data_IF_554659370489
#
_entry.id   IF_554659370489
#
_cell.length_a   1.000
_cell.length_b   1.000
_cell.length_c   1.000
_cell.angle_alpha   90.00
_cell.angle_beta   90.00
_cell.angle_gamma   90.00
#
_symmetry.space_group_name_H-M   'P 1'
#
loop_
_entity.id
_entity.type
_entity.pdbx_description
1 polymer ?
#
# COMPACT_ATOMS: atom_id res chain seq x y z
N UNK A 1 -35.66 -1.63 -0.56
CA UNK A 1 -34.80 -1.36 0.00
C UNK A 1 -34.23 -0.15 -0.32
N UNK A 2 -33.71 1.24 -0.45
CA UNK A 2 -32.40 2.19 -1.35
C UNK A 2 -31.37 2.01 -0.34
N UNK A 3 -30.47 1.17 -0.27
CA UNK A 3 -29.37 1.31 0.42
C UNK A 3 -28.68 2.45 -0.41
N UNK A 4 -27.95 3.66 0.49
CA UNK A 4 -26.34 4.40 -0.27
C UNK A 4 -25.63 3.94 0.04
N UNK A 5 -24.81 3.54 -0.65
CA UNK A 5 -23.31 3.38 0.01
C UNK A 5 -22.55 4.54 0.12
N UNK A 6 -21.54 4.99 1.11
CA UNK A 6 -20.94 5.62 0.68
C UNK A 6 -19.52 5.32 1.78
N UNK A 7 -18.30 5.74 1.21
CA UNK A 7 -17.50 5.36 1.60
C UNK A 7 -16.19 6.99 1.98
N UNK A 8 -15.50 6.52 3.02
CA UNK A 8 -14.79 7.93 3.57
C UNK A 8 -12.91 7.73 3.71
N UNK A 9 -11.92 8.64 2.91
CA UNK A 9 -11.04 8.53 3.31
C UNK A 9 -10.86 9.49 4.26
N UNK A 10 -9.84 9.16 5.34
CA UNK A 10 -9.03 9.94 6.20
C UNK A 10 -8.33 9.65 7.54
N UNK A 11 -7.33 10.65 7.87
CA UNK A 11 -6.38 10.30 8.77
C UNK A 11 -6.82 10.79 10.05
N UNK A 12 -6.02 10.39 11.10
CA UNK A 12 -6.39 11.37 12.93
C UNK A 12 -5.48 12.56 12.52
N UNK A 13 -4.88 12.51 11.18
CA UNK A 13 -4.08 14.18 11.41
C UNK A 13 -5.30 15.10 10.34
N UNK A 14 -6.47 14.12 9.80
CA UNK A 14 -7.57 15.24 9.05
C UNK A 14 -8.51 15.10 9.67
N UNK A 15 -8.92 14.49 10.98
CA UNK A 15 -9.84 14.99 11.86
C UNK A 15 -11.00 14.53 11.11
N UNK A 16 -11.28 13.32 10.09
CA UNK A 16 -12.24 13.58 9.11
C UNK A 16 -12.00 13.23 7.97
N UNK A 17 -13.10 13.02 7.05
CA UNK A 17 -12.83 12.23 5.68
C UNK A 17 -12.23 13.57 4.56
N UNK A 18 -10.91 13.25 4.03
CA UNK A 18 -10.66 14.13 3.07
C UNK A 18 -10.73 13.89 1.70
N UNK A 19 -11.36 12.74 1.53
CA UNK A 19 -12.02 12.52 0.32
C UNK A 19 -13.39 11.22 0.75
N UNK A 20 -14.10 11.51 -0.29
CA UNK A 20 -15.20 10.79 -0.27
C UNK A 20 -15.93 10.28 -1.62
N UNK A 21 -16.43 9.13 -1.27
CA UNK A 21 -16.68 8.58 -2.33
C UNK A 21 -18.70 8.15 -1.98
N UNK A 22 -19.47 9.17 -2.86
CA UNK A 22 -20.97 9.11 -2.25
C UNK A 22 -21.70 8.54 -3.67
N UNK A 23 -22.58 8.19 -3.09
CA UNK A 23 -23.87 8.14 -4.13
C UNK A 23 -23.73 6.99 -5.24
N UNK A 24 -25.11 5.81 -5.27
CA UNK A 24 -24.51 4.41 -5.78
C UNK A 24 -24.72 4.74 -7.44
N UNK A 25 -24.85 5.88 -7.86
CA UNK A 25 -24.01 6.20 -9.14
C UNK A 25 -23.03 6.17 -9.36
N UNK A 26 -21.85 5.95 -8.43
CA UNK A 26 -20.38 6.21 -8.69
C UNK A 26 -19.74 4.56 -8.03
N UNK A 27 -20.95 4.25 -7.95
CA UNK A 27 -20.74 2.39 -7.55
C UNK A 27 -19.76 1.39 -8.22
N UNK A 28 -19.55 2.01 -9.46
CA UNK A 28 -18.78 1.32 -10.82
C UNK A 28 -17.45 1.59 -10.48
N UNK A 29 -17.16 2.82 -9.72
CA UNK A 29 -16.18 3.14 -9.49
C UNK A 29 -15.09 2.41 -8.30
N UNK A 30 -15.14 1.08 -8.66
CA UNK A 30 -14.57 0.23 -7.26
C UNK A 30 -13.10 0.55 -7.00
N UNK A 31 -12.81 0.42 -5.68
CA UNK A 31 -11.69 0.81 -5.26
C UNK A 31 -11.13 2.00 -5.11
N UNK A 32 -12.08 3.26 -5.84
CA UNK A 32 -11.99 4.51 -5.16
C UNK A 32 -11.83 4.94 -4.03
N UNK A 33 -11.32 5.86 -3.83
CA UNK A 33 -11.76 6.41 -2.37
C UNK A 33 -12.41 7.93 -2.30
N UNK A 34 -12.97 8.01 -3.80
CA UNK A 34 -13.67 9.10 -3.52
C UNK A 34 -13.00 10.16 -4.67
N UNK A 35 -13.95 11.53 -4.35
CA UNK A 35 -13.11 12.70 -4.34
C UNK A 35 -12.83 13.84 -3.01
N UNK A 36 -12.02 14.45 -3.58
CA UNK A 36 -12.47 15.69 -2.43
C UNK A 36 -13.53 16.11 -1.51
N UNK A 37 -13.33 15.93 -0.71
CA UNK A 37 -14.71 16.47 -0.08
C UNK A 37 -14.91 17.49 0.61
N UNK A 38 -16.12 18.31 1.03
CA UNK A 38 -16.70 19.83 0.57
C UNK A 38 -15.47 20.50 1.80
N UNK A 39 -15.30 21.65 1.31
CA UNK A 39 -13.80 22.23 2.05
C UNK A 39 -12.68 21.87 2.09
N UNK A 40 -12.65 20.68 1.16
CA UNK A 40 -11.31 19.98 1.24
C UNK A 40 -10.61 20.01 -0.39
N UNK A 41 -9.09 19.95 -0.14
CA UNK A 41 -8.32 19.95 -2.06
C UNK A 41 -7.73 18.59 -1.48
N UNK A 42 -7.42 17.96 -2.52
CA UNK A 42 -6.45 16.54 -2.79
C UNK A 42 -5.52 16.98 -3.95
N UNK A 43 -3.75 16.95 -3.99
CA UNK A 43 -3.61 17.12 -5.02
C UNK A 43 -2.46 15.39 -4.94
N UNK A 44 -2.09 14.87 -5.75
CA UNK A 44 -1.14 13.67 -6.22
C UNK A 44 0.02 14.37 -6.30
N UNK A 45 1.44 13.91 -5.48
CA UNK A 45 2.81 14.88 -6.05
C UNK A 45 3.48 14.03 -6.04
N UNK A 46 4.85 14.32 -6.32
CA UNK A 46 6.01 13.79 -6.71
C UNK A 46 7.00 14.18 -5.31
N UNK A 47 8.36 14.07 -5.63
CA UNK A 47 9.09 13.63 -4.05
C UNK A 47 9.72 15.17 -4.18
N UNK A 48 9.40 16.04 -4.88
CA UNK A 48 9.93 17.58 -4.51
C UNK A 48 8.45 18.39 -4.52
N UNK A 49 7.50 17.67 -4.50
CA UNK A 49 5.91 18.77 -4.06
C UNK A 49 5.33 19.35 -5.37
N UNK A 50 5.36 18.92 -6.15
CA UNK A 50 5.00 19.43 -7.13
C UNK A 50 3.67 18.64 -8.11
N UNK A 51 2.64 19.12 -8.30
CA UNK A 51 1.57 17.83 -9.16
C UNK A 51 2.25 16.82 -10.02
N UNK A 52 2.05 16.08 -9.98
CA UNK A 52 2.03 14.81 -11.49
C UNK A 52 1.06 14.95 -11.99
N UNK A 53 1.52 14.49 -13.43
CA UNK A 53 -0.09 14.64 -14.66
C UNK A 53 -0.65 13.42 -14.09
N UNK A 54 -2.13 13.68 -14.54
CA UNK A 54 -3.54 12.81 -14.48
C UNK A 54 -3.16 11.15 -14.81
N UNK A 55 -3.37 10.48 -13.93
CA UNK A 55 -2.95 9.24 -14.29
C UNK A 55 -2.02 8.35 -13.84
N UNK A 56 -0.95 9.22 -13.23
CA UNK A 56 0.24 8.98 -12.58
C UNK A 56 0.46 8.62 -11.07
N UNK A 57 1.29 8.38 -10.99
CA UNK A 57 0.90 7.80 -9.29
C UNK A 57 2.09 8.95 -8.78
N UNK A 58 1.44 9.42 -7.29
CA UNK A 58 2.23 9.88 -6.54
C UNK A 58 1.57 10.26 -5.12
N UNK A 59 2.26 11.15 -4.03
CA UNK A 59 2.18 10.84 -2.84
C UNK A 59 0.63 11.79 -2.83
N UNK A 60 -0.12 11.06 -1.82
CA UNK A 60 -1.93 12.01 -1.94
C UNK A 60 -1.46 13.10 -0.46
N UNK A 61 -1.61 14.61 -1.06
CA UNK A 61 -1.73 15.51 0.01
C UNK A 61 -3.03 16.01 -0.17
N UNK A 62 -3.81 16.31 1.41
CA UNK A 62 -4.90 17.05 1.36
C UNK A 62 -4.88 18.28 1.98
N UNK A 63 -5.43 18.74 1.53
CA UNK A 63 -5.75 20.30 2.41
C UNK A 63 -7.51 20.30 2.75
N UNK A 64 -7.55 20.76 4.15
CA UNK A 64 -8.91 21.49 4.55
C UNK A 64 -9.01 21.91 5.97
N UNK A 65 -10.05 22.08 6.43
CA UNK A 65 -10.37 23.03 7.74
C UNK A 65 -9.61 21.64 9.05
N UNK A 66 -9.85 20.44 9.08
CA UNK A 66 -9.87 19.62 9.65
C UNK A 66 -8.07 19.22 9.64
N UNK A 67 -7.17 19.78 8.81
CA UNK A 67 -5.64 19.54 8.78
C UNK A 67 -5.14 19.70 10.23
N UNK A 68 -4.41 18.76 10.86
CA UNK A 68 -3.96 19.21 12.21
C UNK A 68 -3.22 20.28 12.50
N UNK A 69 -2.65 20.98 13.65
CA UNK A 69 -2.07 22.18 13.67
C UNK A 69 -0.14 21.50 13.38
N UNK A 70 -0.45 19.97 14.31
CA UNK A 70 0.88 19.53 14.55
C UNK A 70 0.96 18.56 15.21
N UNK A 71 2.00 17.49 15.44
CA UNK A 71 1.89 16.61 16.26
C UNK A 71 2.68 17.16 17.63
N UNK A 72 1.87 16.68 18.45
CA UNK A 72 2.40 17.29 20.26
C UNK A 72 3.89 16.73 20.67
N UNK A 73 4.19 17.90 20.87
CA UNK A 73 5.83 17.89 21.53
C UNK A 73 6.50 17.05 20.64
N UNK A 74 6.35 16.97 19.06
CA UNK A 74 6.80 16.75 17.79
C UNK A 74 7.28 17.46 16.67
N UNK A 75 7.93 18.66 16.55
CA UNK A 75 7.99 19.72 15.99
C UNK A 75 8.77 19.10 14.46
N UNK A 76 9.78 17.60 14.57
CA UNK A 76 10.45 17.67 13.59
C UNK A 76 9.49 16.61 12.65
N UNK A 77 8.58 15.75 13.16
CA UNK A 77 7.78 14.81 12.21
C UNK A 77 6.50 15.44 12.01
N UNK A 78 6.13 16.91 12.39
CA UNK A 78 4.73 18.18 12.43
C UNK A 78 5.83 18.52 10.94
N UNK A 79 7.33 18.73 10.70
CA UNK A 79 7.44 19.49 9.72
C UNK A 79 7.94 18.57 8.55
N UNK A 80 7.83 17.32 8.98
CA UNK A 80 8.04 16.19 7.56
C UNK A 80 6.41 16.47 6.92
N UNK A 81 5.33 16.45 7.29
CA UNK A 81 4.06 15.88 6.98
C UNK A 81 3.25 17.26 6.40
N UNK A 82 3.51 18.18 7.50
CA UNK A 82 2.82 19.65 7.29
C UNK A 82 3.59 20.78 6.24
N UNK A 83 3.13 20.93 5.32
CA UNK A 83 3.91 21.74 3.99
C UNK A 83 2.84 22.76 3.78
N UNK A 84 2.83 24.10 3.64
CA UNK A 84 2.08 25.53 3.58
C UNK A 84 0.56 24.80 4.08
N UNK A 85 0.12 24.05 4.94
CA UNK A 85 -1.22 23.44 5.43
C UNK A 85 -1.50 22.51 4.45
N UNK A 86 -0.86 21.66 3.72
CA UNK A 86 -1.10 20.79 3.18
C UNK A 86 -0.20 19.82 3.86
N UNK A 87 -1.61 18.64 4.26
CA UNK A 87 -1.19 17.48 4.61
C UNK A 87 -0.68 16.71 3.70
N UNK A 88 0.86 16.13 3.91
CA UNK A 88 1.81 14.94 3.21
C UNK A 88 0.90 13.39 3.96
N UNK A 89 0.27 12.77 3.09
CA UNK A 89 -0.42 11.65 3.69
C UNK A 89 0.45 10.22 3.96
N UNK A 90 1.38 10.27 3.53
CA UNK A 90 1.94 9.03 3.17
C UNK A 90 1.52 7.66 2.52
N UNK A 91 0.40 8.07 1.89
CA UNK A 91 -0.41 7.44 0.98
C UNK A 91 0.31 7.38 -0.41
N UNK A 92 0.19 6.87 -1.35
CA UNK A 92 0.64 6.81 -2.76
C UNK A 92 -1.11 6.37 -3.84
N UNK A 93 -1.44 7.41 -4.48
CA UNK A 93 -2.27 7.59 -5.07
C UNK A 93 -2.39 7.51 -6.24
N UNK A 94 -3.22 7.90 -7.38
CA UNK A 94 -3.63 7.86 -8.23
C UNK A 94 -5.34 8.71 -8.66
N UNK A 95 -4.68 9.47 -9.76
CA UNK A 95 -6.28 9.96 -10.12
C UNK A 95 -6.69 9.86 -11.50
N UNK A 96 -8.50 9.32 -11.68
CA UNK A 96 -8.28 8.91 -12.84
C UNK A 96 -9.40 10.10 -13.75
N UNK A 97 -9.19 9.98 -15.32
CA UNK A 97 -9.75 11.14 -15.53
C UNK A 97 -11.23 11.49 -15.44
N UNK A 98 -12.10 10.81 -14.22
CA UNK A 98 -13.26 12.04 -13.89
C UNK A 98 -13.21 12.66 -12.69
N UNK A 99 -11.55 12.48 -11.86
CA UNK A 99 -11.39 12.86 -10.94
C UNK A 99 -11.08 12.18 -9.60
N UNK A 100 -11.56 10.96 -9.35
CA UNK A 100 -11.73 9.49 -8.85
C UNK A 100 -10.34 9.39 -8.49
N UNK A 101 -9.99 9.41 -7.01
CA UNK A 101 -8.55 8.81 -6.25
C UNK A 101 -8.73 7.47 -5.80
N UNK A 102 -7.62 7.04 -6.08
CA UNK A 102 -7.74 5.35 -6.03
C UNK A 102 -5.68 5.34 -5.18
N UNK A 103 -5.88 4.97 -4.09
CA UNK A 103 -5.02 4.34 -2.99
C UNK A 103 -4.85 3.26 -4.37
N UNK A 104 -2.76 3.35 -4.11
CA UNK A 104 -1.93 1.95 -4.87
C UNK A 104 -1.23 1.58 -3.33
N UNK A 105 -0.70 2.36 -2.67
CA UNK A 105 -0.17 1.81 -1.41
C UNK A 105 0.15 2.79 -0.38
N UNK A 106 1.20 2.60 0.89
CA UNK A 106 2.00 3.32 1.51
C UNK A 106 3.23 3.65 1.18
N UNK A 107 3.91 5.09 0.66
CA UNK A 107 4.81 5.58 0.49
C UNK A 107 6.01 4.64 0.98
N UNK A 108 6.10 4.18 2.38
CA UNK A 108 7.10 3.48 3.04
C UNK A 108 7.24 2.24 2.89
N UNK A 109 5.89 1.17 2.26
CA UNK A 109 6.56 0.14 1.80
C UNK A 109 6.21 -0.02 0.57
N UNK A 110 6.42 1.12 -0.24
CA UNK A 110 6.81 1.08 -1.46
C UNK A 110 8.17 0.07 -2.02
N UNK A 111 8.50 -1.09 -2.60
CA UNK A 111 9.35 -1.29 -2.97
C UNK A 111 10.66 -0.86 -4.26
N UNK A 112 11.63 -0.31 -4.03
CA UNK A 112 12.22 0.39 -5.47
C UNK A 112 13.17 -0.90 -5.65
N UNK A 113 12.94 -1.37 -7.17
CA UNK A 113 13.65 -2.30 -7.24
C UNK A 113 14.52 -2.41 -8.92
N UNK A 114 15.68 -1.83 -8.86
CA UNK A 114 16.15 -1.46 -10.11
C UNK A 114 15.71 -0.30 -10.63
N UNK A 115 15.25 0.49 -9.67
CA UNK A 115 14.57 2.05 -10.64
C UNK A 115 13.63 2.11 -10.53
N UNK A 116 12.64 0.89 -10.95
CA UNK A 116 10.83 0.54 -10.80
C UNK A 116 9.93 0.60 -9.16
N UNK A 117 8.90 1.57 -9.14
CA UNK A 117 8.32 1.47 -8.12
C UNK A 117 7.71 -0.14 -8.16
N UNK A 118 7.62 -0.68 -7.16
CA UNK A 118 6.88 -1.95 -7.26
C UNK A 118 5.99 -1.56 -5.77
N UNK A 119 4.51 -1.24 -5.63
CA UNK A 119 3.63 -1.52 -5.14
C UNK A 119 3.51 -2.87 -4.53
N UNK A 120 3.52 -3.07 -3.18
CA UNK A 120 3.36 -4.81 -2.65
C UNK A 120 1.95 -4.61 -2.44
N UNK A 121 0.97 -3.71 -2.08
CA UNK A 121 -0.83 -3.94 -2.19
C UNK A 121 -1.08 -4.52 -3.62
N UNK A 122 -0.61 -4.64 -4.73
CA UNK A 122 -0.79 -4.85 -5.95
C UNK A 122 -0.69 -6.42 -6.37
N UNK A 123 0.40 -6.86 -5.47
CA UNK A 123 0.79 -8.14 -5.65
C UNK A 123 0.42 -8.96 -4.70
N UNK A 124 -0.15 -8.41 -3.15
CA UNK A 124 -0.91 -8.99 -2.37
C UNK A 124 -2.07 -9.45 -2.65
N UNK A 125 -3.16 -8.28 -3.47
CA UNK A 125 -4.16 -8.61 -4.04
C UNK A 125 -4.80 -9.26 -5.31
N UNK A 126 -2.96 -9.64 -6.03
CA UNK A 126 -3.30 -10.77 -6.84
C UNK A 126 -3.33 -12.22 -6.27
N UNK A 127 -2.12 -12.03 -5.39
CA UNK A 127 -1.85 -13.49 -4.97
C UNK A 127 -3.07 -13.80 -3.97
N UNK A 128 -3.78 -13.11 -3.29
CA UNK A 128 -4.97 -13.20 -2.32
C UNK A 128 -6.09 -13.99 -3.31
N UNK A 129 -6.08 -13.95 -4.57
CA UNK A 129 -7.09 -14.47 -5.58
C UNK A 129 -6.95 -15.93 -5.63
N UNK A 130 -5.53 -16.58 -5.23
CA UNK A 130 -5.16 -17.95 -5.11
C UNK A 130 -5.32 -18.77 -4.31
N UNK A 131 -6.50 -19.70 -3.91
CA UNK A 131 -7.30 -20.97 -3.25
C UNK A 131 -6.44 -21.65 -2.24
N UNK A 132 -4.89 -21.58 -2.15
CA UNK A 132 -4.38 -22.34 -1.52
C UNK A 132 -3.80 -20.82 -0.72
N UNK A 133 -4.34 -19.72 -0.70
CA UNK A 133 -3.25 -18.35 0.35
C UNK A 133 -4.39 -18.15 1.25
N UNK A 134 -4.26 -18.26 2.20
CA UNK A 134 -4.96 -17.67 3.71
C UNK A 134 -4.94 -16.23 3.74
N UNK A 135 -3.46 -15.87 3.65
CA UNK A 135 -3.26 -14.42 4.12
C UNK A 135 -1.80 -14.11 3.18
N UNK A 136 -0.98 -12.84 2.98
CA UNK A 136 -0.45 -12.72 1.84
C UNK A 136 0.19 -11.24 2.54
N UNK A 137 1.43 -11.16 2.86
CA UNK A 137 2.48 -9.87 2.62
C UNK A 137 3.27 -9.93 2.05
N UNK A 138 3.59 -8.51 1.42
CA UNK A 138 5.07 -8.14 0.68
C UNK A 138 5.38 -7.07 1.09
N UNK A 139 7.08 -7.34 0.79
CA UNK A 139 7.95 -6.47 1.69
C UNK A 139 9.19 -6.73 0.86
N UNK A 140 9.79 -5.37 0.83
CA UNK A 140 10.85 -5.07 0.37
C UNK A 140 12.27 -5.72 0.97
N UNK A 141 12.76 -7.12 0.57
CA UNK A 141 14.03 -7.14 0.83
C UNK A 141 15.05 -6.38 0.43
N UNK A 142 16.97 -6.36 1.40
CA UNK A 142 17.81 -5.44 0.35
C UNK A 142 18.30 -6.59 -0.74
N UNK A 143 18.87 -6.14 -2.00
CA UNK A 143 19.46 -7.15 -2.97
C UNK A 143 21.02 -6.19 -3.50
N UNK A 144 21.80 -6.56 -3.29
CA UNK A 144 23.23 -5.96 -3.66
C UNK A 144 22.93 -5.08 -5.58
N UNK A 145 22.28 -5.38 -6.08
CA UNK A 145 22.46 -5.23 -7.54
C UNK A 145 21.41 -4.22 -7.87
N UNK A 146 19.98 -4.40 -7.23
CA UNK A 146 19.04 -3.88 -7.42
C UNK A 146 18.26 -3.14 -6.07
N UNK A 147 18.99 -2.97 -5.01
CA UNK A 147 18.75 -1.89 -4.14
C UNK A 147 17.50 -2.73 -3.46
N UNK A 148 16.54 -3.11 -3.90
CA UNK A 148 15.59 -3.73 -3.25
C UNK A 148 15.10 -5.03 -4.31
N UNK A 149 14.45 -6.33 -3.73
CA UNK A 149 13.58 -6.74 -4.48
C UNK A 149 12.05 -7.58 -3.54
N UNK A 150 11.14 -7.44 -4.13
CA UNK A 150 9.78 -7.87 -3.62
C UNK A 150 9.89 -8.97 -3.35
N UNK A 151 9.37 -9.33 -2.02
CA UNK A 151 9.70 -10.64 -1.29
C UNK A 151 7.92 -11.14 -1.41
N UNK A 152 7.65 -12.09 -0.89
CA UNK A 152 6.14 -12.34 -0.97
C UNK A 152 6.05 -13.40 0.50
N UNK A 153 5.49 -12.87 1.61
CA UNK A 153 5.12 -14.14 2.48
C UNK A 153 3.80 -14.53 2.57
N UNK A 154 3.70 -15.74 2.65
CA UNK A 154 2.95 -16.63 2.04
C UNK A 154 1.81 -17.66 3.29
N UNK A 155 0.86 -17.13 3.77
CA UNK A 155 0.45 -18.29 5.04
C UNK A 155 -0.60 -18.60 3.84
N UNK A 156 -0.76 -20.24 4.01
CA UNK A 156 -1.89 -21.39 3.55
C UNK A 156 -2.38 -21.42 4.14
N UNK A 157 -3.99 -21.54 3.43
CA UNK A 157 -4.59 -22.71 4.20
C UNK A 157 -4.43 -24.15 4.70
N UNK A 158 -5.41 -24.17 6.09
CA UNK A 158 -4.69 -25.06 7.13
C UNK A 158 -5.25 -26.74 5.82
N UNK A 159 -3.99 -27.39 6.06
CA UNK A 159 -4.05 -28.42 5.19
C UNK A 159 -3.57 -28.50 4.09
N UNK A 160 -3.10 -27.06 3.40
CA UNK A 160 -2.57 -26.86 1.59
C UNK A 160 -1.53 -27.14 1.82
N UNK A 161 -0.73 -27.48 0.86
CA UNK A 161 0.17 -27.66 0.28
C UNK A 161 0.55 -27.17 -0.78
N UNK A 162 1.46 -25.86 -0.90
CA UNK A 162 2.19 -25.34 -2.26
C UNK A 162 3.39 -25.03 -2.54
N UNK A 163 4.18 -25.08 -3.62
CA UNK A 163 5.60 -24.93 -3.71
C UNK A 163 5.62 -23.62 -4.37
N UNK A 164 7.01 -23.12 -4.13
CA UNK A 164 7.18 -21.83 -4.65
C UNK A 164 7.01 -21.85 -6.32
N UNK A 165 7.15 -23.11 -7.10
CA UNK A 165 7.26 -23.02 -8.39
C UNK A 165 5.58 -22.98 -8.90
N UNK A 166 4.78 -23.33 -7.65
CA UNK A 166 3.66 -22.87 -8.12
C UNK A 166 2.91 -21.81 -8.24
N UNK A 167 3.47 -21.08 -6.86
CA UNK A 167 3.23 -19.45 -6.60
C UNK A 167 3.76 -18.56 -8.38
N UNK A 168 5.19 -19.29 -8.27
CA UNK A 168 6.22 -18.80 -9.49
C UNK A 168 5.21 -18.73 -10.98
N UNK A 169 4.77 -19.92 -10.87
CA UNK A 169 4.22 -19.85 -12.36
C UNK A 169 3.18 -19.10 -12.34
N UNK A 170 1.96 -18.76 -11.25
CA UNK A 170 0.40 -18.33 -10.68
C UNK A 170 0.99 -16.85 -11.06
N UNK A 171 2.39 -16.40 -10.58
CA UNK A 171 2.65 -14.47 -11.00
C UNK A 171 2.58 -14.34 -12.44
N UNK A 172 3.40 -15.78 -13.24
CA UNK A 172 3.34 -15.11 -14.64
C UNK A 172 2.55 -14.45 -15.39
N UNK A 173 1.19 -14.28 -14.70
CA UNK A 173 -0.08 -13.25 -14.94
C UNK A 173 0.49 -11.67 -15.02
N UNK A 174 1.29 -11.64 -14.08
CA UNK A 174 2.05 -9.97 -13.17
C UNK A 174 3.26 -9.35 -14.52
N UNK A 175 2.93 -8.71 -14.49
CA UNK A 175 4.42 -7.76 -15.13
C UNK A 175 5.31 -8.55 -14.73
N UNK A 176 6.51 -8.52 -16.08
CA UNK A 176 7.97 -9.07 -14.91
C UNK A 176 8.60 -8.84 -13.93
N UNK A 177 8.61 -6.98 -13.92
CA UNK A 177 9.27 -6.48 -12.77
C UNK A 177 8.41 -6.18 -11.16
N UNK A 178 7.28 -6.76 -11.31
CA UNK A 178 6.62 -6.66 -10.28
C UNK A 178 6.14 -8.21 -9.14
N UNK A 179 6.60 -8.97 -10.52
CA UNK A 179 7.43 -10.58 -9.97
C UNK A 179 7.91 -10.91 -8.73
N UNK A 180 7.56 -11.16 -7.44
CA UNK A 180 7.90 -11.51 -6.42
C UNK A 180 9.51 -12.06 -6.80
N UNK A 181 10.63 -11.73 -6.36
CA UNK A 181 11.64 -12.82 -6.67
C UNK A 181 12.43 -13.30 -5.31
N UNK A 182 11.29 -13.52 -4.29
CA UNK A 182 11.58 -13.82 -3.06
C UNK A 182 10.09 -14.52 -2.51
N UNK A 183 9.99 -16.24 -2.54
CA UNK A 183 8.37 -16.32 -1.69
C UNK A 183 9.18 -16.85 -0.68
N UNK A 184 8.11 -16.72 0.72
CA UNK A 184 8.49 -17.36 1.97
C UNK A 184 7.23 -17.64 2.59
N UNK A 185 7.05 -19.28 2.95
CA UNK A 185 6.03 -19.84 3.78
C UNK A 185 6.13 -19.09 4.87
N UNK A 186 5.31 -18.87 5.26
CA UNK A 186 5.12 -18.23 6.80
C UNK A 186 4.32 -17.71 7.19
N UNK A 187 3.74 -17.43 8.56
CA UNK A 187 2.34 -16.87 9.52
C UNK A 187 2.63 -15.57 9.03
N UNK A 188 1.63 -14.39 8.54
CA UNK A 188 1.46 -13.38 8.44
C UNK A 188 1.01 -12.35 9.53
N UNK A 189 1.66 -11.79 10.58
CA UNK A 189 1.25 -11.31 11.77
C UNK A 189 0.21 -9.93 11.57
N UNK A 190 -0.62 -9.89 12.19
CA UNK A 190 -1.77 -9.00 12.20
C UNK A 190 -1.69 -8.56 13.69
N UNK A 191 -2.14 -7.13 13.50
CA UNK A 191 -2.21 -6.45 15.42
C UNK A 191 -3.78 -6.49 15.11
N UNK A 192 -4.19 -6.37 16.86
CA UNK A 192 -5.42 -6.12 17.23
C UNK A 192 -6.41 -5.49 16.20
N UNK A 193 -6.13 -4.95 15.16
CA UNK A 193 -7.38 -4.40 14.68
C UNK A 193 -7.59 -4.94 12.83
N UNK A 194 -6.44 -5.97 12.84
CA UNK A 194 -6.26 -6.80 11.37
C UNK A 194 -5.55 -6.35 10.50
N UNK A 195 -4.77 -5.76 11.05
CA UNK A 195 -3.87 -4.62 10.39
C UNK A 195 -2.50 -5.33 9.80
N UNK A 196 -1.90 -5.75 8.23
CA UNK A 196 -0.74 -6.05 8.62
C UNK A 196 0.58 -5.60 9.40
N UNK A 197 0.84 -6.53 10.05
CA UNK A 197 2.57 -5.91 10.52
C UNK A 197 3.58 -5.99 9.88
N UNK A 198 3.68 -5.13 8.67
CA UNK A 198 5.12 -5.46 7.58
C UNK A 198 6.39 -5.08 8.85
N UNK A 199 6.59 -4.15 9.57
CA UNK A 199 7.87 -3.85 10.08
C UNK A 199 8.37 -5.01 11.42
N UNK A 200 7.16 -5.80 11.91
CA UNK A 200 7.43 -7.04 12.07
C UNK A 200 8.14 -8.04 11.11
N UNK A 201 7.82 -8.27 9.53
CA UNK A 201 8.40 -8.72 9.24
C UNK A 201 9.67 -8.42 8.53
N UNK A 202 9.58 -6.89 8.30
CA UNK A 202 11.15 -6.26 7.82
C UNK A 202 11.96 -6.73 8.85
N UNK A 203 11.84 -6.77 10.15
CA UNK A 203 12.42 -6.74 11.12
C UNK A 203 13.21 -8.31 11.12
N UNK A 204 12.20 -9.29 10.80
CA UNK A 204 12.63 -10.35 10.81
C UNK A 204 13.33 -11.20 9.59
N UNK A 205 12.95 -10.02 8.52
CA UNK A 205 13.55 -10.37 6.94
C UNK A 205 14.56 -9.46 6.45
N UNK A 206 15.03 -8.76 7.29
CA UNK A 206 15.85 -7.76 6.38
C UNK A 206 17.18 -7.28 7.13
N UNK A 207 17.15 -7.93 8.69
CA UNK A 207 18.40 -7.70 9.73
C UNK A 207 19.63 -8.79 9.68
N UNK A 208 19.51 -9.22 8.28
CA UNK A 208 21.01 -10.05 7.80
C UNK A 208 20.88 -11.55 8.44
N UNK A 209 19.73 -12.05 8.87
CA UNK A 209 19.76 -13.02 9.19
C UNK A 209 19.26 -14.20 8.32
N UNK A 210 19.33 -14.64 7.36
CA UNK A 210 18.91 -15.31 6.56
C UNK A 210 19.24 -17.11 7.22
N UNK A 211 17.87 -16.94 8.19
CA UNK A 211 17.90 -18.54 9.07
C UNK A 211 17.80 -19.32 7.44
N UNK A 212 18.82 -19.63 7.02
CA UNK A 212 18.76 -20.70 6.29
C UNK A 212 17.72 -21.68 6.86
N UNK A 213 16.43 -21.96 5.99
CA UNK A 213 15.47 -22.57 6.49
C UNK A 213 16.48 -24.32 6.00
N UNK A 214 16.83 -24.98 6.30
CA UNK A 214 16.89 -26.31 6.22
C UNK A 214 16.13 -27.52 5.81
N UNK A 215 16.45 -27.45 4.22
CA UNK A 215 15.51 -28.76 3.36
C UNK A 215 15.82 -29.50 3.71
N UNK A 216 15.01 -29.80 5.33
CA UNK A 216 15.51 -31.84 5.30
C UNK A 216 14.55 -32.15 4.56
N UNK A 217 15.28 -33.00 3.49
CA UNK A 217 15.11 -34.44 2.71
C UNK A 217 14.28 -34.88 3.18
#
# INVERSE_FOLDING_TARGET
PHHQYDTNYGLSESIGPGCVHLGVENVHKVGAIGKPGYLWKAKIIDEQGNPVPQGEVGELAVYGPGVMKCYYKNPEASAEVLHDRWLYTGDMAREDEEGFIYLVDRKKDVVISGGENIYPVQIEDFLRAYDKIKDVAVIGLPDTRLGEIAAAIIQLEDGMECSEDEINTFCLKLARYTRPRKIIFAPVPRNATGKIEKPVLRDRYCQGRLVEVQTTG
#
